data_IF_437347132452
#
_entry.id   IF_437347132452
#
_cell.length_a   1.000
_cell.length_b   1.000
_cell.length_c   1.000
_cell.angle_alpha   90.00
_cell.angle_beta   90.00
_cell.angle_gamma   90.00
#
_symmetry.space_group_name_H-M   'P 1'
#
loop_
_entity.id
_entity.type
_entity.pdbx_description
1 polymer ?
#
# COMPACT_ATOMS: atom_id res chain seq x y z
N UNK A 1 -29.84 -84.06 1.74
CA UNK A 1 -28.85 -85.27 1.99
C UNK A 1 -27.84 -85.54 0.80
N UNK A 2 -26.66 -86.49 0.83
CA UNK A 2 -26.00 -87.00 -0.28
C UNK A 2 -26.47 -88.09 -0.11
N UNK A 3 -27.05 -88.40 -1.49
CA UNK A 3 -27.55 -89.90 -1.54
C UNK A 3 -26.22 -91.10 -2.28
N UNK A 4 -25.87 -90.29 -3.29
CA UNK A 4 -24.68 -90.59 -3.94
C UNK A 4 -23.42 -89.72 -3.93
N UNK A 5 -22.10 -90.03 -4.10
CA UNK A 5 -20.92 -89.46 -4.56
C UNK A 5 -19.83 -90.48 -5.35
N UNK A 6 -19.57 -89.83 -6.38
CA UNK A 6 -18.75 -90.37 -7.28
C UNK A 6 -17.11 -89.86 -7.02
N UNK A 7 -16.04 -90.33 -6.54
CA UNK A 7 -14.93 -89.73 -6.57
C UNK A 7 -13.69 -90.40 -6.99
N UNK A 8 -13.61 -89.21 -8.69
CA UNK A 8 -12.58 -89.49 -9.32
C UNK A 8 -11.23 -88.86 -10.15
N UNK A 9 -9.84 -89.42 -10.34
CA UNK A 9 -8.56 -88.23 -10.42
C UNK A 9 -8.29 -87.43 -9.30
N UNK A 10 -8.71 -87.70 -8.05
CA UNK A 10 -8.11 -86.68 -7.12
C UNK A 10 -7.48 -87.87 -5.77
N UNK A 11 -6.11 -88.01 -5.67
CA UNK A 11 -5.61 -88.15 -4.52
C UNK A 11 -4.90 -89.54 -4.98
N UNK A 12 -5.45 -90.79 -4.19
CA UNK A 12 -5.10 -91.69 -4.32
C UNK A 12 -6.56 -92.37 -4.97
N UNK A 13 -7.70 -91.37 -5.76
CA UNK A 13 -8.70 -92.22 -6.43
C UNK A 13 -8.29 -92.29 -7.97
N UNK A 14 -8.19 -93.20 -8.92
CA UNK A 14 -7.84 -93.17 -9.93
C UNK A 14 -8.65 -92.23 -10.78
N UNK A 15 -8.56 -92.40 -12.31
CA UNK A 15 -9.30 -91.38 -13.74
C UNK A 15 -10.79 -91.95 -13.89
N UNK A 16 -11.55 -93.37 -13.47
CA UNK A 16 -12.32 -93.72 -13.92
C UNK A 16 -13.25 -93.58 -12.20
N UNK A 17 -12.35 -93.18 -11.31
CA UNK A 17 -13.17 -93.13 -9.71
C UNK A 17 -13.75 -94.36 -9.28
N UNK A 18 -14.54 -93.99 -8.14
CA UNK A 18 -15.08 -94.95 -7.04
C UNK A 18 -16.36 -94.54 -6.78
N UNK A 19 -17.66 -94.80 -6.96
CA UNK A 19 -18.87 -94.73 -6.27
C UNK A 19 -19.62 -94.87 -4.74
N UNK A 20 -19.59 -94.37 -4.20
CA UNK A 20 -20.26 -94.70 -3.05
C UNK A 20 -21.80 -94.27 -2.90
N UNK A 21 -22.78 -95.39 -3.31
CA UNK A 21 -23.93 -95.47 -3.15
C UNK A 21 -25.03 -95.36 -1.77
N UNK A 22 -25.89 -95.46 -1.62
CA UNK A 22 -26.67 -95.91 -0.94
C UNK A 22 -26.10 -95.51 0.68
N UNK A 23 -25.76 -94.09 0.47
CA UNK A 23 -25.69 -93.25 1.78
C UNK A 23 -27.07 -92.95 2.44
N UNK A 24 -26.34 -93.32 3.78
CA UNK A 24 -27.89 -93.01 4.95
C UNK A 24 -27.78 -92.17 5.79
N UNK A 25 -28.10 -91.56 6.65
CA UNK A 25 -27.66 -90.17 7.40
C UNK A 25 -26.39 -90.15 8.22
N UNK A 26 -25.87 -91.43 8.44
CA UNK A 26 -24.83 -91.42 9.24
C UNK A 26 -24.51 -92.79 8.86
N UNK A 27 -22.75 -92.53 7.91
CA UNK A 27 -21.75 -93.28 7.19
C UNK A 27 -20.90 -93.51 8.19
N UNK A 28 -20.54 -94.35 8.10
CA UNK A 28 -19.06 -94.65 8.79
C UNK A 28 -18.18 -95.26 7.61
N UNK A 29 -16.99 -94.52 7.51
CA UNK A 29 -16.30 -95.13 6.42
C UNK A 29 -14.98 -95.00 6.68
N UNK A 30 -14.28 -96.22 6.48
CA UNK A 30 -12.84 -96.80 7.01
C UNK A 30 -12.08 -97.37 6.84
N UNK A 31 -10.88 -97.39 6.90
CA UNK A 31 -9.74 -97.91 5.73
C UNK A 31 -8.14 -97.58 6.57
N UNK A 32 -7.52 -97.98 6.16
CA UNK A 32 -5.56 -97.71 6.42
C UNK A 32 -5.25 -96.33 5.79
N UNK A 33 -4.63 -95.89 6.62
CA UNK A 33 -4.27 -94.54 6.30
C UNK A 33 -3.32 -94.09 5.02
N UNK A 34 -3.59 -93.83 4.37
CA UNK A 34 -3.89 -93.46 2.63
C UNK A 34 -5.05 -93.95 1.60
N UNK A 35 -5.75 -94.76 2.57
CA UNK A 35 -6.61 -95.16 1.00
C UNK A 35 -8.26 -93.94 1.23
N UNK A 36 -7.33 -92.79 1.25
CA UNK A 36 -8.57 -91.79 0.12
C UNK A 36 -9.29 -90.94 1.16
N UNK A 37 -9.55 -91.08 2.94
CA UNK A 37 -10.78 -90.70 3.56
C UNK A 37 -10.55 -89.07 3.59
N UNK A 38 -9.76 -88.30 3.83
CA UNK A 38 -9.24 -86.82 3.77
C UNK A 38 -9.91 -86.57 2.31
N UNK A 39 -9.27 -87.57 1.75
CA UNK A 39 -9.86 -86.95 0.02
C UNK A 39 -11.45 -86.70 -0.34
N UNK A 40 -12.44 -87.85 0.17
CA UNK A 40 -13.67 -87.40 0.31
C UNK A 40 -14.03 -86.15 1.20
N UNK A 41 -13.50 -85.78 2.73
CA UNK A 41 -14.00 -84.88 3.32
C UNK A 41 -13.78 -83.46 2.36
N UNK A 42 -12.53 -83.60 1.30
CA UNK A 42 -11.91 -82.15 0.59
C UNK A 42 -12.97 -81.71 -0.31
N UNK A 43 -13.18 -83.09 -1.09
CA UNK A 43 -14.54 -83.29 -2.09
C UNK A 43 -15.30 -82.51 -1.57
N UNK A 44 -15.91 -83.36 -0.42
CA UNK A 44 -17.68 -82.64 0.15
C UNK A 44 -17.10 -81.21 0.27
N UNK A 45 -16.08 -80.40 0.93
CA UNK A 45 -15.80 -79.04 1.65
C UNK A 45 -15.84 -78.40 0.13
N UNK A 46 -15.30 -78.32 -0.83
CA UNK A 46 -15.22 -77.99 -2.20
C UNK A 46 -15.55 -78.90 -3.76
N UNK A 47 -16.34 -79.15 -3.73
CA UNK A 47 -16.68 -79.33 -4.94
C UNK A 47 -16.20 -79.30 -6.16
N UNK A 48 -16.60 -77.94 -6.54
CA UNK A 48 -16.22 -77.10 -7.15
C UNK A 48 -14.54 -77.48 -8.03
N UNK A 49 -13.91 -77.42 -6.78
CA UNK A 49 -12.26 -77.67 -6.83
C UNK A 49 -12.38 -79.22 -7.25
N UNK A 50 -13.09 -79.91 -7.79
CA UNK A 50 -12.73 -81.37 -8.12
C UNK A 50 -13.51 -81.68 -9.03
N UNK A 51 -13.31 -81.71 -10.46
CA UNK A 51 -14.03 -81.41 -11.99
C UNK A 51 -13.95 -82.81 -11.98
N UNK A 52 -13.30 -83.80 -11.85
CA UNK A 52 -13.35 -85.39 -11.74
C UNK A 52 -14.80 -86.22 -11.06
N UNK A 53 -15.36 -85.33 -9.63
CA UNK A 53 -15.62 -85.68 -9.20
C UNK A 53 -17.76 -85.68 -9.14
N UNK A 54 -18.67 -86.00 -8.53
CA UNK A 54 -19.63 -85.70 -8.72
C UNK A 54 -20.34 -85.90 -7.55
N UNK A 55 -21.26 -85.30 -6.59
CA UNK A 55 -22.25 -85.17 -5.43
C UNK A 55 -23.37 -85.10 -5.58
N UNK A 56 -24.57 -86.31 -5.69
CA UNK A 56 -25.99 -86.44 -5.76
C UNK A 56 -26.42 -86.13 -4.76
N UNK A 57 -27.02 -84.95 -4.08
CA UNK A 57 -28.01 -84.23 -3.01
C UNK A 57 -29.54 -85.13 -3.67
N UNK A 58 -29.82 -85.06 -2.06
CA UNK A 58 -31.80 -85.50 -2.26
C UNK A 58 -32.32 -84.50 -2.95
N UNK A 59 -33.47 -84.36 -3.57
CA UNK A 59 -34.02 -83.63 -4.42
C UNK A 59 -33.45 -82.40 -5.02
N UNK A 60 -31.56 -82.95 -5.54
CA UNK A 60 -31.11 -81.85 -5.74
C UNK A 60 -30.62 -80.44 -5.58
N UNK A 61 -31.10 -80.53 -4.38
CA UNK A 61 -30.53 -79.52 -3.56
C UNK A 61 -29.33 -79.91 -2.30
N UNK A 62 -28.30 -79.38 -2.52
CA UNK A 62 -26.98 -78.88 -1.81
C UNK A 62 -27.25 -78.42 -0.64
N UNK A 63 -26.74 -78.90 0.28
CA UNK A 63 -26.64 -78.38 1.87
C UNK A 63 -25.01 -78.21 2.27
N UNK A 64 -25.22 -76.83 3.09
CA UNK A 64 -24.45 -76.37 3.68
C UNK A 64 -23.18 -77.53 4.14
N UNK A 65 -21.99 -77.48 4.01
CA UNK A 65 -21.19 -78.33 3.87
C UNK A 65 -19.88 -78.31 5.16
N UNK A 66 -20.54 -79.07 6.50
CA UNK A 66 -19.48 -78.27 7.43
C UNK A 66 -18.56 -79.39 7.60
N UNK A 67 -17.07 -79.41 7.50
CA UNK A 67 -16.17 -80.39 7.07
C UNK A 67 -14.83 -80.33 7.98
N UNK A 68 -14.63 -80.77 9.07
CA UNK A 68 -13.46 -80.96 9.94
C UNK A 68 -12.65 -81.62 9.59
N UNK A 69 -11.75 -81.53 9.01
CA UNK A 69 -10.16 -81.82 8.63
C UNK A 69 -9.17 -81.46 8.95
N UNK A 70 -7.63 -81.79 8.39
CA UNK A 70 -6.73 -81.00 9.05
C UNK A 70 -6.76 -79.66 8.15
N UNK A 71 -7.24 -79.19 7.29
CA UNK A 71 -7.17 -78.09 6.16
C UNK A 71 -8.21 -77.12 7.34
N UNK A 72 -9.04 -77.52 8.14
CA UNK A 72 -9.71 -76.84 8.71
C UNK A 72 -8.83 -76.35 10.62
N UNK A 73 -7.98 -77.20 10.18
CA UNK A 73 -7.13 -76.84 11.31
C UNK A 73 -6.15 -75.96 11.27
N UNK A 74 -5.74 -76.03 10.23
CA UNK A 74 -4.13 -75.60 9.47
C UNK A 74 -4.75 -74.14 9.37
N UNK A 75 -5.84 -73.95 8.63
CA UNK A 75 -6.51 -72.21 8.36
C UNK A 75 -6.88 -71.58 9.49
N UNK A 76 -7.34 -72.04 10.42
CA UNK A 76 -8.13 -71.66 11.58
C UNK A 76 -7.08 -71.48 12.87
N UNK A 77 -5.75 -72.13 13.08
CA UNK A 77 -5.41 -72.47 14.10
C UNK A 77 -3.45 -72.62 13.48
N UNK A 78 -2.98 -71.11 14.02
CA UNK A 78 -1.78 -70.98 13.82
C UNK A 78 -0.98 -70.00 15.33
N UNK A 79 -0.14 -71.07 15.39
CA UNK A 79 0.68 -70.67 16.41
C UNK A 79 2.05 -69.39 16.14
N UNK A 80 1.32 -68.54 16.61
CA UNK A 80 2.61 -67.42 16.36
C UNK A 80 2.95 -66.74 17.66
N UNK A 81 2.51 -67.01 18.78
CA UNK A 81 2.97 -66.99 20.57
C UNK A 81 2.46 -67.77 20.82
N UNK A 82 3.52 -68.17 21.95
CA UNK A 82 2.90 -69.26 22.68
C UNK A 82 1.61 -68.63 23.84
N UNK A 83 0.61 -69.68 24.07
CA UNK A 83 -0.85 -69.00 24.48
C UNK A 83 -1.62 -68.07 24.10
N UNK A 84 -1.28 -68.10 23.11
CA UNK A 84 -2.86 -67.10 22.26
C UNK A 84 -3.14 -67.55 21.48
N UNK A 85 -4.58 -67.96 21.23
CA UNK A 85 -5.13 -68.54 19.95
C UNK A 85 -5.95 -67.86 19.58
N UNK A 86 -5.66 -66.59 18.65
CA UNK A 86 -6.60 -66.07 17.75
C UNK A 86 -8.02 -66.82 16.52
N UNK A 87 -8.94 -66.70 17.18
CA UNK A 87 -10.13 -67.58 16.40
C UNK A 87 -10.41 -66.63 15.43
N UNK A 88 -10.50 -66.58 13.95
CA UNK A 88 -10.78 -66.21 12.76
C UNK A 88 -9.61 -65.14 12.04
N UNK A 89 -10.37 -65.64 10.53
CA UNK A 89 -9.04 -65.08 9.64
C UNK A 89 -9.43 -63.44 9.22
N UNK A 90 -10.55 -62.76 9.85
CA UNK A 90 -10.17 -60.95 10.19
C UNK A 90 -9.48 -60.43 10.83
N UNK A 91 -9.03 -61.17 12.21
CA UNK A 91 -8.57 -60.59 13.55
C UNK A 91 -6.94 -60.51 13.14
N UNK A 92 -6.34 -61.75 11.90
CA UNK A 92 -5.30 -61.88 11.64
C UNK A 92 -4.51 -60.62 10.60
N UNK A 93 -5.91 -60.04 9.67
CA UNK A 93 -5.13 -59.35 8.90
C UNK A 93 -4.99 -57.85 9.63
N UNK A 94 -6.23 -58.04 10.34
CA UNK A 94 -5.58 -56.76 11.62
C UNK A 94 -4.06 -56.14 12.43
N UNK A 95 -4.15 -57.55 12.46
CA UNK A 95 -3.07 -57.67 13.62
C UNK A 95 -1.83 -57.16 12.38
N UNK A 96 -1.48 -57.84 10.84
CA UNK A 96 -0.48 -57.12 9.57
C UNK A 96 -0.69 -55.86 9.55
N UNK A 97 -1.52 -55.38 9.39
CA UNK A 97 -1.38 -53.72 9.35
C UNK A 97 -0.86 -53.48 10.65
N UNK A 98 -1.42 -53.69 11.98
CA UNK A 98 -0.86 -52.92 12.67
C UNK A 98 0.94 -53.14 12.80
N UNK A 99 1.45 -54.54 12.91
CA UNK A 99 2.59 -54.37 12.51
C UNK A 99 3.34 -53.69 11.32
N UNK A 100 2.88 -53.60 9.88
CA UNK A 100 3.47 -53.03 8.67
C UNK A 100 3.17 -51.62 9.41
N UNK A 101 2.42 -50.86 10.07
CA UNK A 101 1.82 -49.24 10.67
C UNK A 101 3.60 -48.97 11.49
N UNK A 102 3.56 -49.58 12.53
CA UNK A 102 4.72 -49.83 13.43
C UNK A 102 5.99 -50.02 12.65
N UNK A 103 6.28 -50.66 11.70
CA UNK A 103 7.65 -50.89 10.65
C UNK A 103 7.33 -49.59 10.12
N UNK A 104 6.44 -49.04 9.49
CA UNK A 104 6.57 -47.38 8.90
C UNK A 104 6.75 -46.71 10.14
N UNK A 105 6.10 -46.35 11.05
CA UNK A 105 6.77 -45.36 11.72
C UNK A 105 8.02 -45.56 12.46
N UNK A 106 8.63 -46.62 12.21
CA UNK A 106 10.26 -46.95 13.19
C UNK A 106 11.05 -46.15 11.53
N UNK A 107 10.45 -46.57 10.53
CA UNK A 107 11.25 -46.53 9.15
C UNK A 107 11.00 -44.46 9.28
N UNK A 108 10.05 -44.02 9.71
CA UNK A 108 10.16 -42.39 9.47
C UNK A 108 10.95 -42.01 10.87
N UNK A 109 10.71 -42.33 11.43
CA UNK A 109 11.71 -42.24 13.05
C UNK A 109 13.14 -41.75 12.48
N UNK A 110 13.49 -42.87 12.37
CA UNK A 110 15.03 -43.48 11.63
C UNK A 110 15.17 -42.11 10.71
N UNK A 111 13.98 -41.68 9.84
CA UNK A 111 14.31 -40.55 8.91
C UNK A 111 14.39 -39.80 9.68
N UNK A 112 13.96 -39.19 10.05
CA UNK A 112 13.58 -37.66 10.79
C UNK A 112 15.21 -37.63 12.08
N UNK A 113 15.60 -38.44 12.44
CA UNK A 113 16.94 -38.92 13.14
C UNK A 113 18.10 -38.31 11.96
N UNK A 114 17.85 -39.33 11.38
CA UNK A 114 19.15 -38.52 10.29
C UNK A 114 19.12 -37.55 9.65
N UNK A 115 18.05 -37.14 9.25
CA UNK A 115 18.21 -35.27 8.76
C UNK A 115 18.38 -34.44 9.90
N UNK A 116 17.76 -34.61 10.80
CA UNK A 116 18.28 -33.56 11.98
C UNK A 116 19.49 -33.72 12.14
N UNK A 117 20.72 -34.85 12.24
CA UNK A 117 21.81 -35.11 12.33
C UNK A 117 22.42 -34.61 11.06
N UNK A 118 22.39 -34.37 9.61
CA UNK A 118 22.42 -33.75 8.90
C UNK A 118 21.89 -32.21 9.23
N UNK A 119 21.54 -31.45 10.03
CA UNK A 119 21.00 -30.07 10.20
C UNK A 119 21.83 -29.60 11.16
N UNK A 120 21.94 -30.64 11.78
CA UNK A 120 22.33 -30.09 13.13
C UNK A 120 23.38 -30.69 13.82
N UNK A 121 23.98 -31.53 13.19
CA UNK A 121 25.57 -32.26 13.73
C UNK A 121 24.87 -33.41 14.52
N UNK A 122 26.17 -34.34 15.16
CA UNK A 122 25.38 -35.52 15.54
C UNK A 122 25.29 -35.18 17.34
N UNK A 123 26.29 -33.65 17.88
CA UNK A 123 26.52 -32.72 18.44
C UNK A 123 25.45 -31.84 19.10
N UNK A 124 24.56 -31.48 18.06
CA UNK A 124 24.02 -30.35 18.28
C UNK A 124 24.73 -29.23 17.79
N UNK A 125 26.09 -28.94 17.85
CA UNK A 125 26.65 -27.76 17.50
C UNK A 125 27.30 -27.66 15.75
N UNK A 126 27.06 -28.84 14.86
CA UNK A 126 27.54 -28.84 13.42
C UNK A 126 26.50 -28.79 12.31
N UNK A 127 26.78 -29.91 11.44
CA UNK A 127 25.44 -29.63 9.93
C UNK A 127 25.72 -28.65 9.20
N UNK A 128 24.59 -28.41 8.12
CA UNK A 128 24.02 -27.43 7.66
C UNK A 128 23.92 -26.18 8.01
N UNK A 129 23.00 -26.20 9.26
CA UNK A 129 23.09 -24.86 9.87
C UNK A 129 24.54 -24.32 10.38
N UNK A 130 25.69 -25.30 10.71
CA UNK A 130 26.93 -24.63 10.81
C UNK A 130 27.42 -24.31 9.70
N UNK A 131 27.72 -24.72 9.44
CA UNK A 131 28.62 -24.55 7.68
C UNK A 131 28.06 -23.13 6.73
N UNK A 132 26.28 -23.23 6.97
CA UNK A 132 25.47 -21.77 6.25
C UNK A 132 26.02 -20.80 7.41
N UNK A 133 26.74 -20.71 8.71
CA UNK A 133 26.69 -19.50 9.69
C UNK A 133 28.53 -19.16 9.37
N UNK A 134 29.22 -20.07 8.94
CA UNK A 134 30.18 -20.39 8.98
C UNK A 134 30.67 -19.69 7.29
N UNK A 135 30.11 -20.23 6.61
CA UNK A 135 30.03 -19.15 4.92
C UNK A 135 29.61 -18.16 5.13
N UNK A 136 28.76 -17.71 6.17
CA UNK A 136 28.13 -16.47 6.06
C UNK A 136 28.88 -15.72 6.77
N UNK A 137 29.84 -16.11 8.03
CA UNK A 137 30.89 -15.62 8.43
C UNK A 137 32.09 -14.55 7.72
N UNK A 138 32.17 -15.69 6.87
CA UNK A 138 33.70 -16.09 5.99
C UNK A 138 33.30 -14.73 5.03
N UNK A 139 32.15 -14.68 4.53
CA UNK A 139 32.20 -13.53 3.12
C UNK A 139 31.24 -12.39 3.84
N UNK A 140 31.04 -12.26 5.24
CA UNK A 140 31.10 -11.06 5.66
C UNK A 140 32.28 -10.66 6.09
N UNK A 141 33.15 -11.32 6.50
CA UNK A 141 34.79 -10.94 6.79
C UNK A 141 35.52 -10.47 5.47
N UNK A 142 34.99 -10.96 4.51
CA UNK A 142 36.03 -10.95 3.35
C UNK A 142 35.31 -9.05 2.80
N UNK A 143 34.08 -9.00 2.86
CA UNK A 143 32.93 -7.89 2.72
C UNK A 143 34.12 -6.70 2.88
N UNK A 144 33.75 -7.09 4.47
CA UNK A 144 34.28 -5.91 5.03
C UNK A 144 35.72 -5.91 5.46
N UNK A 145 36.86 -6.64 4.77
CA UNK A 145 38.02 -5.97 4.52
C UNK A 145 38.35 -4.98 3.35
N UNK A 146 36.99 -5.48 2.11
CA UNK A 146 37.35 -4.65 1.39
C UNK A 146 36.51 -3.43 1.77
N UNK A 147 35.41 -3.00 2.81
CA UNK A 147 35.14 -2.07 3.20
C UNK A 147 35.86 -1.28 3.58
N UNK A 148 36.68 -1.38 4.62
CA UNK A 148 38.85 -1.29 5.69
C UNK A 148 39.39 -0.37 4.53
N UNK A 149 39.61 -1.28 3.30
CA UNK A 149 40.78 -0.47 2.28
C UNK A 149 40.33 0.93 1.68
N UNK A 150 38.78 0.79 1.05
CA UNK A 150 38.00 2.01 0.56
C UNK A 150 38.06 2.97 1.24
N UNK A 151 36.99 2.85 2.99
CA UNK A 151 36.49 3.55 3.74
C UNK A 151 37.03 4.81 3.28
N UNK A 152 38.37 5.27 3.68
CA UNK A 152 38.96 6.36 3.67
C UNK A 152 38.25 7.29 2.69
N UNK A 153 38.64 7.03 1.36
CA UNK A 153 38.03 7.14 0.15
C UNK A 153 36.63 7.49 -0.34
N UNK A 154 35.90 6.28 0.41
CA UNK A 154 34.33 6.50 -0.16
C UNK A 154 33.39 6.44 0.71
N UNK A 155 33.74 6.72 2.35
CA UNK A 155 32.54 6.97 3.41
C UNK A 155 31.66 7.71 2.93
N UNK A 156 31.04 8.45 2.07
CA UNK A 156 30.02 9.23 2.17
C UNK A 156 29.14 8.48 1.24
N UNK A 157 30.04 7.45 0.23
CA UNK A 157 29.41 6.57 -0.59
C UNK A 157 28.19 5.37 0.27
N UNK A 158 29.03 4.62 1.26
CA UNK A 158 29.15 3.72 2.43
C UNK A 158 28.33 3.83 3.03
N UNK A 159 27.35 5.16 3.01
CA UNK A 159 26.01 5.46 4.23
C UNK A 159 24.95 4.89 4.06
N UNK A 160 24.78 4.75 5.86
CA UNK A 160 23.59 3.86 5.97
C UNK A 160 23.55 2.49 6.39
N UNK A 161 25.38 1.95 5.46
CA UNK A 161 26.09 0.44 5.94
C UNK A 161 26.92 0.28 5.87
N UNK A 162 27.63 1.66 6.50
CA UNK A 162 29.01 1.71 6.36
C UNK A 162 29.82 0.85 7.80
N UNK A 163 28.68 1.14 8.96
CA UNK A 163 28.74 0.95 10.30
C UNK A 163 28.20 -1.03 11.06
N UNK A 164 27.70 -1.49 9.63
CA UNK A 164 27.57 -3.16 9.96
C UNK A 164 28.13 -3.99 9.02
N UNK A 165 28.78 -4.41 9.60
CA UNK A 165 29.20 -5.81 8.66
C UNK A 165 28.47 -6.92 7.65
N UNK A 166 27.52 -7.28 8.48
CA UNK A 166 26.02 -7.68 8.04
C UNK A 166 25.31 -6.83 6.87
N UNK A 167 25.22 -5.92 7.23
CA UNK A 167 24.83 -4.70 5.93
C UNK A 167 25.56 -4.43 5.27
N UNK A 168 26.60 -4.10 5.19
CA UNK A 168 27.63 -3.94 4.28
C UNK A 168 27.64 -5.22 3.41
N UNK A 169 27.78 -6.31 3.78
CA UNK A 169 27.28 -7.84 3.15
C UNK A 169 26.59 -7.99 2.46
N UNK A 170 25.20 -7.57 2.68
CA UNK A 170 24.20 -7.70 1.98
C UNK A 170 23.56 -6.96 1.08
N UNK A 171 24.69 -5.52 1.52
CA UNK A 171 24.73 -4.62 -0.07
C UNK A 171 25.53 -5.34 -1.10
N UNK A 172 26.42 -5.43 -0.55
CA UNK A 172 27.32 -6.22 -1.70
C UNK A 172 26.76 -7.37 -2.41
N UNK A 173 26.04 -8.20 -1.53
CA UNK A 173 25.12 -9.21 -2.63
C UNK A 173 23.72 -8.56 -3.65
N UNK A 174 23.41 -7.75 -2.69
CA UNK A 174 22.22 -6.84 -3.23
C UNK A 174 22.99 -6.35 -4.91
N UNK A 175 24.07 -5.60 -4.84
CA UNK A 175 24.52 -4.91 -6.02
C UNK A 175 25.13 -5.60 -7.04
N UNK A 176 25.50 -6.94 -6.74
CA UNK A 176 25.95 -8.01 -7.36
C UNK A 176 24.95 -8.72 -8.00
N UNK A 177 23.98 -8.80 -7.61
CA UNK A 177 22.20 -8.90 -8.35
C UNK A 177 22.09 -7.90 -9.28
N UNK A 178 21.67 -6.79 -9.10
CA UNK A 178 21.05 -5.61 -9.98
C UNK A 178 22.44 -4.19 -10.32
N UNK A 179 23.06 -4.26 -9.71
CA UNK A 179 24.42 -2.81 -10.22
C UNK A 179 24.57 -3.22 -12.02
N UNK A 180 23.94 -2.53 -13.03
CA UNK A 180 24.45 -2.19 -14.14
C UNK A 180 25.17 -0.73 -14.73
N UNK A 181 25.67 -0.37 -13.67
CA UNK A 181 26.36 0.23 -13.68
C UNK A 181 28.19 0.83 -14.72
N UNK A 182 28.37 1.87 -14.88
CA UNK A 182 29.73 1.67 -16.05
C UNK A 182 30.96 1.40 -14.65
N UNK A 183 31.76 0.49 -15.52
CA UNK A 183 32.93 0.10 -14.31
C UNK A 183 34.07 1.36 -14.59
N UNK A 184 34.56 1.88 -13.89
CA UNK A 184 35.57 3.00 -14.43
C UNK A 184 36.67 2.77 -12.97
N UNK A 185 37.79 3.53 -13.21
CA UNK A 185 38.85 3.28 -12.71
C UNK A 185 38.91 3.50 -11.28
N UNK A 186 39.83 2.92 -10.15
CA UNK A 186 39.96 3.63 -8.95
C UNK A 186 40.74 5.03 -8.74
N UNK A 187 41.16 5.29 -9.40
CA UNK A 187 41.47 6.72 -9.55
C UNK A 187 40.76 8.12 -10.18
N UNK A 188 39.91 7.58 -11.60
CA UNK A 188 38.71 8.36 -11.40
C UNK A 188 37.64 8.55 -10.12
N UNK A 189 37.17 7.61 -9.64
CA UNK A 189 36.61 7.34 -8.83
C UNK A 189 36.75 8.29 -7.62
N UNK A 190 37.83 8.34 -7.28
CA UNK A 190 38.43 8.91 -6.13
C UNK A 190 38.40 10.61 -6.28
N UNK A 191 39.12 10.94 -7.44
CA UNK A 191 39.03 12.03 -8.01
C UNK A 191 37.56 12.58 -7.98
N UNK A 192 36.97 12.12 -8.98
CA UNK A 192 34.66 12.83 -8.90
C UNK A 192 34.74 12.36 -7.19
N UNK A 193 35.13 11.71 -6.35
CA UNK A 193 34.57 11.28 -4.86
C UNK A 193 34.82 12.63 -3.76
N UNK A 194 36.00 13.43 -4.34
CA UNK A 194 36.42 14.21 -3.59
C UNK A 194 35.77 15.49 -3.65
N UNK A 195 34.85 15.83 -5.04
CA UNK A 195 34.52 17.21 -5.95
C UNK A 195 32.80 16.93 -5.67
N UNK A 196 32.46 15.68 -6.07
CA UNK A 196 30.29 15.18 -6.06
C UNK A 196 30.67 15.19 -4.38
N UNK A 197 31.46 14.93 -3.18
CA UNK A 197 30.96 14.50 -2.13
C UNK A 197 30.90 15.53 -0.94
N UNK A 198 31.53 16.31 -1.76
CA UNK A 198 31.96 17.84 -0.47
C UNK A 198 30.35 18.64 -0.26
N UNK A 199 30.45 18.80 0.84
CA UNK A 199 28.82 19.23 1.64
C UNK A 199 28.64 20.16 0.76
N UNK A 200 27.28 20.94 1.05
CA UNK A 200 26.53 22.63 1.12
C UNK A 200 25.67 22.74 0.48
N UNK A 201 24.98 21.95 -0.17
CA UNK A 201 23.78 22.66 -1.04
C UNK A 201 22.16 21.49 -0.49
N UNK A 202 21.64 22.35 0.29
CA UNK A 202 20.34 21.82 0.54
C UNK A 202 19.34 22.75 0.10
N UNK A 203 17.82 21.53 -0.46
CA UNK A 203 16.95 22.42 -1.59
C UNK A 203 16.10 23.60 -0.83
N UNK A 204 15.94 24.72 -1.53
CA UNK A 204 14.81 25.85 -0.93
C UNK A 204 13.98 25.64 -1.52
N UNK A 205 12.83 26.28 -0.45
CA UNK A 205 11.30 25.90 -1.72
C UNK A 205 10.84 27.33 -2.13
N UNK A 206 10.03 26.98 -2.92
CA UNK A 206 9.66 28.00 -3.68
C UNK A 206 8.62 29.27 -2.97
N UNK A 207 8.84 30.54 -3.05
CA UNK A 207 7.59 31.07 -2.47
C UNK A 207 6.91 31.60 -3.38
N UNK A 208 5.49 32.14 -2.61
CA UNK A 208 4.18 32.40 -3.29
C UNK A 208 4.06 33.85 -3.59
N UNK A 209 3.62 33.86 -4.96
CA UNK A 209 3.51 34.96 -5.12
C UNK A 209 2.12 35.53 -5.48
N UNK A 210 1.91 36.59 -4.54
CA UNK A 210 -0.08 37.36 -4.52
C UNK A 210 -0.21 37.41 -5.56
N UNK A 211 -1.22 37.14 -6.05
CA UNK A 211 -2.46 37.50 -6.96
C UNK A 211 -2.73 38.85 -6.98
N UNK A 212 -2.98 40.00 -7.64
CA UNK A 212 -3.48 41.20 -7.86
C UNK A 212 -4.67 41.56 -8.48
N UNK A 213 -4.75 40.42 -8.98
CA UNK A 213 -5.73 40.91 -10.41
C UNK A 213 -7.47 41.37 -9.62
N UNK A 214 -8.00 40.90 -8.38
CA UNK A 214 -8.75 41.13 -8.19
C UNK A 214 -8.70 42.61 -7.71
N UNK A 215 -7.65 42.80 -7.03
CA UNK A 215 -7.38 44.76 -7.10
C UNK A 215 -7.34 45.32 -7.76
N UNK A 216 -6.66 45.10 -8.88
CA UNK A 216 -7.04 45.86 -9.71
C UNK A 216 -8.19 46.15 -10.71
N UNK A 217 -8.90 44.75 -10.87
CA UNK A 217 -10.40 44.89 -11.35
C UNK A 217 -11.11 45.84 -9.84
N UNK A 218 -11.17 45.74 -9.00
CA UNK A 218 -11.72 46.53 -8.38
C UNK A 218 -11.70 48.36 -8.02
N UNK A 219 -10.11 48.43 -8.44
CA UNK A 219 -9.52 49.87 -8.26
C UNK A 219 -9.86 50.57 -9.85
N UNK A 220 -10.28 49.46 -10.76
CA UNK A 220 -11.03 50.12 -12.11
C UNK A 220 -12.48 50.03 -12.12
N UNK A 221 -13.66 50.01 -11.06
CA UNK A 221 -14.30 49.85 -11.40
C UNK A 221 -15.06 51.26 -11.76
N UNK A 222 -16.13 51.38 -12.91
CA UNK A 222 -17.07 52.69 -13.07
C UNK A 222 -17.50 53.15 -12.14
N UNK A 223 -18.11 52.58 -10.42
CA UNK A 223 -18.69 53.08 -9.80
C UNK A 223 -17.94 54.06 -8.86
N UNK A 224 -16.89 54.00 -8.78
CA UNK A 224 -15.47 55.18 -8.11
C UNK A 224 -16.23 56.46 -9.02
N UNK A 225 -15.97 56.80 -10.15
CA UNK A 225 -16.60 57.45 -10.94
C UNK A 225 -17.85 58.11 -11.08
N UNK A 226 -18.87 57.69 -10.91
CA UNK A 226 -19.89 57.55 -11.47
C UNK A 226 -20.63 58.28 -10.45
N UNK A 227 -21.37 59.74 -10.30
CA UNK A 227 -21.99 60.03 -9.15
C UNK A 227 -23.53 59.63 -9.28
N UNK A 228 -23.83 58.98 -7.59
CA UNK A 228 -25.01 58.36 -7.21
C UNK A 228 -25.58 59.06 -6.76
N UNK A 229 -27.18 59.94 -7.89
CA UNK A 229 -28.03 60.72 -7.39
C UNK A 229 -29.51 59.90 -7.84
N UNK A 230 -30.40 60.48 -6.96
CA UNK A 230 -31.86 59.78 -7.63
C UNK A 230 -32.14 60.75 -8.54
N UNK A 231 -32.65 60.04 -9.61
CA UNK A 231 -33.23 60.19 -10.41
C UNK A 231 -34.95 60.06 -10.88
N UNK A 232 -35.28 60.20 -9.50
CA UNK A 232 -37.43 60.16 -9.81
C UNK A 232 -37.31 61.60 -10.73
N UNK A 233 -38.44 61.57 -11.59
CA UNK A 233 -39.36 62.88 -11.91
C UNK A 233 -40.46 63.27 -10.78
N UNK A 234 -39.68 63.86 -9.86
CA UNK A 234 -40.10 64.60 -8.71
C UNK A 234 -40.00 66.36 -8.47
N UNK A 235 -40.57 67.31 -8.43
CA UNK A 235 -41.08 68.84 -8.16
C UNK A 235 -39.66 69.16 -7.56
N UNK A 236 -39.32 68.38 -6.62
CA UNK A 236 -37.83 68.83 -5.56
C UNK A 236 -36.16 68.32 -6.95
N UNK A 237 -36.52 67.90 -7.80
CA UNK A 237 -35.00 66.84 -8.10
C UNK A 237 -34.32 68.52 -8.77
N UNK A 238 -35.29 69.60 -9.22
CA UNK A 238 -34.12 70.69 -9.56
C UNK A 238 -33.51 71.49 -8.37
N UNK A 239 -33.98 71.61 -7.02
CA UNK A 239 -33.50 72.02 -6.45
C UNK A 239 -32.54 71.24 -5.58
N UNK A 240 -32.58 69.71 -5.32
CA UNK A 240 -31.51 68.77 -5.07
C UNK A 240 -30.34 69.14 -6.27
N UNK A 241 -30.34 68.98 -7.53
CA UNK A 241 -29.09 68.76 -8.24
C UNK A 241 -28.25 70.43 -7.79
N UNK A 242 -29.25 71.66 -7.66
CA UNK A 242 -28.77 72.64 -7.66
C UNK A 242 -27.70 73.00 -6.02
N UNK A 243 -28.29 72.02 -5.30
CA UNK A 243 -27.35 72.12 -3.75
C UNK A 243 -26.61 71.22 -3.87
N UNK A 244 -26.60 69.90 -4.56
CA UNK A 244 -26.02 68.71 -4.64
C UNK A 244 -26.10 68.19 -3.31
N UNK A 245 -26.85 68.34 -3.00
CA UNK A 245 -27.24 67.58 -1.43
C UNK A 245 -27.96 66.38 -1.46
N UNK A 246 -28.07 65.32 -2.44
CA UNK A 246 -28.70 64.47 -2.83
C UNK A 246 -28.37 63.28 -1.37
N UNK A 247 -27.28 63.44 -1.49
CA UNK A 247 -26.48 62.00 -0.06
C UNK A 247 -27.10 62.77 1.31
N UNK A 248 -27.43 64.35 1.82
CA UNK A 248 -28.03 64.06 2.99
C UNK A 248 -29.53 64.13 2.96
N UNK A 249 -30.03 64.49 2.01
CA UNK A 249 -31.59 64.37 1.55
C UNK A 249 -32.04 62.75 1.74
N UNK A 250 -30.83 62.10 0.99
CA UNK A 250 -31.11 60.34 1.57
C UNK A 250 -31.21 60.08 3.11
N UNK A 251 -30.33 60.98 3.50
CA UNK A 251 -30.12 60.51 4.83
C UNK A 251 -30.90 60.96 5.87
N UNK A 252 -31.73 62.29 5.54
CA UNK A 252 -33.05 63.03 6.50
C UNK A 252 -34.37 62.07 5.98
N UNK A 253 -34.71 61.39 4.87
CA UNK A 253 -35.80 60.06 4.51
C UNK A 253 -35.97 59.86 5.74
N UNK A 254 -34.82 58.97 6.27
CA UNK A 254 -34.98 58.09 7.53
C UNK A 254 -35.61 58.34 8.79
N UNK A 255 -35.17 59.69 8.93
CA UNK A 255 -35.93 60.66 10.17
C UNK A 255 -37.04 61.01 9.68
N UNK A 256 -37.33 61.46 8.63
CA UNK A 256 -38.70 62.10 8.09
C UNK A 256 -40.00 60.61 8.25
N UNK A 257 -39.53 59.69 8.13
CA UNK A 257 -40.66 58.53 7.87
C UNK A 257 -40.59 58.26 9.97
N UNK A 258 -39.93 58.79 10.93
CA UNK A 258 -40.19 58.32 12.29
C UNK A 258 -40.82 59.94 12.61
N UNK A 259 -41.03 60.91 12.13
CA UNK A 259 -41.06 62.05 12.77
C UNK A 259 -42.76 62.55 11.82
N UNK A 260 -43.03 61.50 11.15
CA UNK A 260 -44.47 61.89 10.18
C UNK A 260 -45.68 61.85 11.79
N UNK A 261 -46.42 62.69 11.63
CA UNK A 261 -46.61 64.16 10.57
C UNK A 261 -46.02 65.66 11.10
N UNK A 262 -45.12 65.67 11.78
CA UNK A 262 -44.15 66.30 11.81
C UNK A 262 -42.57 66.73 11.57
N UNK A 263 -42.52 67.44 10.26
CA UNK A 263 -40.97 67.62 10.26
C UNK A 263 -40.16 67.67 10.84
N UNK A 264 -38.86 66.69 10.93
CA UNK A 264 -38.25 66.83 11.96
C UNK A 264 -37.17 67.50 12.58
N UNK A 265 -37.12 69.01 11.12
CA UNK A 265 -36.38 69.73 10.83
C UNK A 265 -37.17 71.23 11.46
N UNK A 266 -38.00 71.40 10.67
CA UNK A 266 -38.81 72.70 10.88
C UNK A 266 -39.97 72.20 12.10
N UNK A 267 -40.28 71.47 12.14
CA UNK A 267 -41.55 71.20 13.09
C UNK A 267 -43.14 71.24 12.93
N UNK A 268 -43.02 72.05 11.54
CA UNK A 268 -44.28 72.23 10.85
C UNK A 268 -44.83 70.51 10.43
N UNK A 269 -46.06 70.64 10.44
CA UNK A 269 -47.17 69.68 9.98
C UNK A 269 -46.60 69.72 8.21
N UNK A 270 -46.13 68.67 8.03
CA UNK A 270 -46.26 68.02 6.35
C UNK A 270 -46.95 66.86 6.01
N UNK A 271 -47.67 67.20 4.65
CA UNK A 271 -48.20 66.36 3.62
C UNK A 271 -47.60 65.01 3.80
N UNK A 272 -48.33 63.74 4.00
CA UNK A 272 -48.12 62.88 4.83
C UNK A 272 -47.66 61.91 3.00
N UNK A 273 -47.69 61.72 2.02
CA UNK A 273 -47.39 61.74 1.26
C UNK A 273 -45.81 62.39 0.84
N UNK A 274 -45.09 63.16 1.42
CA UNK A 274 -44.00 64.21 0.80
C UNK A 274 -42.98 63.26 1.64
N UNK A 275 -42.94 61.97 2.07
CA UNK A 275 -41.62 61.05 2.77
C UNK A 275 -41.60 59.99 1.30
N UNK A 276 -42.89 59.79 0.93
CA UNK A 276 -42.64 58.92 0.12
C UNK A 276 -42.57 59.57 -1.75
N UNK A 277 -43.10 61.09 -1.60
CA UNK A 277 -42.45 61.40 -2.91
C UNK A 277 -40.81 61.62 -2.69
N UNK A 278 -40.42 62.61 -2.03
CA UNK A 278 -39.24 62.35 -1.83
C UNK A 278 -38.25 60.95 -1.92
N UNK A 279 -39.06 59.67 -1.13
CA UNK A 279 -38.35 58.53 -1.39
C UNK A 279 -38.17 57.61 -2.90
N UNK A 280 -39.31 58.40 -3.85
CA UNK A 280 -39.36 58.14 -5.01
C UNK A 280 -38.00 58.64 -6.13
N UNK A 281 -37.53 59.64 -5.31
CA UNK A 281 -36.87 60.41 -5.83
C UNK A 281 -35.25 59.51 -6.13
N UNK A 282 -35.32 58.22 -4.66
CA UNK A 282 -34.14 57.41 -5.12
C UNK A 282 -34.86 55.79 -5.68
N UNK A 283 -34.32 55.70 -7.09
CA UNK A 283 -35.26 54.84 -7.35
C UNK A 283 -34.40 53.49 -7.65
N UNK A 284 -34.66 52.42 -8.17
CA UNK A 284 -34.04 50.84 -8.15
C UNK A 284 -32.64 50.77 -9.41
N UNK A 285 -32.39 51.90 -9.78
CA UNK A 285 -30.92 52.33 -9.98
C UNK A 285 -29.85 52.70 -9.12
N UNK A 286 -30.19 53.80 -8.19
CA UNK A 286 -30.33 54.37 -7.16
C UNK A 286 -29.92 53.26 -5.98
N UNK A 287 -30.42 52.33 -5.69
CA UNK A 287 -30.23 51.36 -4.83
C UNK A 287 -29.67 50.65 -5.33
N UNK A 288 -29.59 50.01 -6.71
CA UNK A 288 -28.66 48.79 -7.48
C UNK A 288 -27.03 49.65 -7.41
N UNK A 289 -26.83 50.61 -7.59
CA UNK A 289 -25.64 51.44 -7.21
C UNK A 289 -24.84 51.06 -6.05
N UNK A 290 -25.85 51.74 -4.77
CA UNK A 290 -25.47 51.82 -3.41
C UNK A 290 -25.14 50.21 -2.83
N UNK A 291 -25.92 49.13 -3.83
CA UNK A 291 -25.17 47.75 -3.44
C UNK A 291 -23.87 47.64 -3.75
N UNK A 292 -23.75 48.41 -5.47
CA UNK A 292 -22.66 47.49 -5.64
C UNK A 292 -21.46 48.38 -5.10
N UNK A 293 -21.48 49.65 -4.42
CA UNK A 293 -20.76 50.21 -4.02
C UNK A 293 -20.66 49.37 -2.57
N UNK A 294 -21.37 48.95 -1.76
CA UNK A 294 -21.39 48.23 -0.55
C UNK A 294 -20.28 46.99 -0.54
N UNK A 295 -20.74 46.18 -1.75
CA UNK A 295 -20.28 45.23 -2.52
C UNK A 295 -18.33 45.75 -3.11
N UNK A 296 -18.09 46.28 -3.44
CA UNK A 296 -16.91 47.45 -4.04
C UNK A 296 -15.96 47.14 -2.18
N UNK A 297 -16.70 47.96 -0.96
CA UNK A 297 -15.91 48.52 0.47
C UNK A 297 -15.62 46.72 0.44
N UNK A 298 -16.59 45.54 0.88
CA UNK A 298 -16.07 44.42 1.26
C UNK A 298 -15.27 43.55 0.24
N UNK A 299 -15.39 43.52 -0.43
CA UNK A 299 -14.37 43.01 -1.39
C UNK A 299 -13.44 44.12 -1.66
N UNK A 300 -12.40 44.67 -1.55
CA UNK A 300 -11.64 45.51 -1.48
C UNK A 300 -10.93 45.26 -0.26
N UNK A 301 -11.92 44.88 0.88
CA UNK A 301 -11.35 45.17 2.27
C UNK A 301 -10.77 43.36 2.24
N UNK A 302 -11.15 42.32 1.70
CA UNK A 302 -11.01 40.70 1.83
C UNK A 302 -9.60 40.60 0.83
N UNK A 303 -9.74 41.39 -0.36
CA UNK A 303 -8.94 41.68 -1.22
C UNK A 303 -7.27 41.87 -1.12
N UNK A 304 -7.34 43.60 -0.19
CA UNK A 304 -6.28 43.83 0.43
C UNK A 304 -5.76 43.15 1.18
N UNK A 305 -6.30 42.46 2.12
CA UNK A 305 -5.99 41.61 3.42
C UNK A 305 -5.47 40.21 2.91
N UNK A 306 -5.99 40.01 2.15
CA UNK A 306 -5.30 38.57 1.55
C UNK A 306 -4.32 38.67 1.14
N UNK A 307 -4.05 39.60 0.35
CA UNK A 307 -2.85 40.19 -0.76
C UNK A 307 -1.63 40.92 0.42
N UNK A 308 -1.92 41.11 1.33
CA UNK A 308 -1.23 41.65 2.74
C UNK A 308 -0.68 40.63 3.54
N UNK A 309 -1.88 39.28 3.55
CA UNK A 309 -1.74 38.54 4.56
C UNK A 309 0.07 37.43 3.70
N UNK A 310 -0.31 37.60 2.44
CA UNK A 310 0.83 36.60 1.64
C UNK A 310 2.20 36.97 1.64
N UNK A 311 2.16 38.61 1.58
CA UNK A 311 3.38 38.79 1.75
C UNK A 311 4.10 39.32 3.13
N UNK A 312 3.33 39.09 4.04
CA UNK A 312 3.39 39.35 5.80
C UNK A 312 4.27 37.40 5.71
N UNK A 313 3.73 36.64 5.46
CA UNK A 313 3.94 35.29 5.77
C UNK A 313 5.23 35.19 5.11
N UNK A 314 5.42 35.51 3.62
CA UNK A 314 7.30 35.59 2.91
C UNK A 314 8.14 36.53 3.79
N UNK A 315 7.34 37.12 4.01
CA UNK A 315 8.23 38.03 5.16
C UNK A 315 8.72 37.43 6.16
N UNK A 316 8.27 36.63 6.78
CA UNK A 316 8.34 35.42 8.14
C UNK A 316 9.39 34.28 7.82
N UNK A 317 9.17 33.93 6.35
CA UNK A 317 10.08 33.05 5.52
C UNK A 317 11.36 33.57 5.45
N UNK A 318 12.77 32.92 6.45
CA UNK A 318 13.89 33.39 5.97
C UNK A 318 14.51 32.66 4.45
N UNK A 319 14.78 33.51 3.53
CA UNK A 319 15.37 32.63 2.40
C UNK A 319 16.14 33.46 2.09
N UNK A 320 17.22 33.04 1.38
CA UNK A 320 18.97 33.37 1.38
C UNK A 320 18.37 34.22 -0.16
N UNK A 321 17.59 33.80 -1.04
CA UNK A 321 17.56 34.80 -2.45
C UNK A 321 16.48 36.06 -2.29
N UNK A 322 15.84 36.26 -1.39
CA UNK A 322 14.90 37.05 -0.80
C UNK A 322 15.79 38.15 0.27
N UNK A 323 16.14 39.43 -0.37
CA UNK A 323 16.81 40.34 0.38
C UNK A 323 15.45 41.03 0.78
N UNK A 324 15.71 40.93 2.78
CA UNK A 324 14.44 41.23 3.62
C UNK A 324 14.11 42.79 3.51
N UNK A 325 15.33 43.70 3.52
CA UNK A 325 15.02 44.98 3.39
C UNK A 325 14.08 45.53 2.51
N UNK A 326 14.54 44.84 1.19
CA UNK A 326 13.87 45.12 -0.04
C UNK A 326 12.19 44.94 0.23
N UNK A 327 12.06 43.69 0.37
CA UNK A 327 10.96 43.27 0.51
C UNK A 327 10.41 43.86 1.95
N UNK A 328 10.52 44.50 3.14
CA UNK A 328 10.34 45.14 3.67
C UNK A 328 9.53 46.73 3.49
N UNK A 329 10.35 47.40 2.56
CA UNK A 329 10.01 48.72 1.54
C UNK A 329 9.47 48.63 0.36
N UNK A 330 8.90 47.33 0.13
CA UNK A 330 7.78 47.20 -0.69
C UNK A 330 6.84 46.56 -0.42
N UNK A 331 6.23 45.44 1.09
CA UNK A 331 5.32 45.81 1.84
C UNK A 331 4.74 46.97 2.20
N UNK A 332 5.99 48.23 3.10
CA UNK A 332 5.38 49.22 3.14
C UNK A 332 4.71 50.08 2.30
N UNK A 333 5.28 50.19 1.41
CA UNK A 333 4.74 50.72 -0.09
C UNK A 333 3.31 50.60 -0.24
N UNK A 334 3.27 48.99 -0.61
CA UNK A 334 1.80 48.78 -0.86
C UNK A 334 0.50 48.58 0.24
N UNK A 335 1.24 48.59 1.47
CA UNK A 335 0.38 48.60 2.36
C UNK A 335 -0.10 50.15 2.91
N UNK A 336 0.46 50.97 2.79
CA UNK A 336 -0.02 52.52 2.31
C UNK A 336 -0.59 52.65 1.13
N UNK A 337 -0.62 52.39 0.16
CA UNK A 337 -1.69 52.39 -0.71
C UNK A 337 -2.53 51.96 -1.31
N UNK A 338 -2.68 50.81 0.10
CA UNK A 338 -3.86 50.13 -0.19
C UNK A 338 -4.38 50.73 0.82
N UNK A 339 -4.03 50.73 1.64
CA UNK A 339 -5.19 52.21 2.85
C UNK A 339 -5.85 53.34 2.36
N UNK A 340 -4.73 54.19 1.95
CA UNK A 340 -5.15 55.38 1.11
C UNK A 340 -6.72 54.56 0.58
N UNK A 341 -6.74 53.92 -0.62
CA UNK A 341 -7.88 53.47 -1.57
C UNK A 341 -8.93 53.13 -0.97
N UNK A 342 -8.73 52.19 0.46
CA UNK A 342 -10.02 51.96 1.48
C UNK A 342 -10.58 53.15 1.68
N UNK A 343 -9.55 54.06 2.33
CA UNK A 343 -10.02 55.36 2.65
C UNK A 343 -10.67 56.25 1.65
N UNK A 344 -10.35 56.60 0.09
CA UNK A 344 -11.18 56.57 -0.11
C UNK A 344 -12.50 56.21 -0.88
N UNK A 345 -12.44 54.47 -0.73
CA UNK A 345 -13.53 53.61 -1.15
C UNK A 345 -14.52 53.94 0.10
N UNK A 346 -14.18 53.78 1.40
CA UNK A 346 -15.02 54.49 2.77
C UNK A 346 -15.84 55.65 2.23
N UNK A 347 -15.04 56.73 1.67
CA UNK A 347 -15.67 58.24 1.65
C UNK A 347 -16.64 57.69 0.24
N UNK A 348 -16.36 57.10 -0.97
CA UNK A 348 -17.28 56.80 -1.56
C UNK A 348 -18.82 55.95 -1.12
N UNK A 349 -19.06 55.35 0.19
CA UNK A 349 -19.42 54.68 0.70
C UNK A 349 -20.78 55.55 1.49
N UNK A 350 -19.84 56.89 2.35
CA UNK A 350 -20.60 57.83 3.15
C UNK A 350 -21.19 58.84 2.22
N UNK A 351 -20.51 58.88 0.93
CA UNK A 351 -21.04 60.20 -0.02
C UNK A 351 -21.26 59.75 -1.25
N UNK A 352 -22.21 58.55 -2.08
CA UNK A 352 -22.19 57.83 -3.03
C UNK A 352 -22.53 58.96 -4.25
N UNK A 353 -22.77 60.34 -3.95
CA UNK A 353 -22.89 61.53 -5.04
C UNK A 353 -21.47 61.66 -5.22
N UNK A 354 -20.77 61.62 -4.48
CA UNK A 354 -18.79 62.25 -4.65
C UNK A 354 -17.91 61.09 -5.96
N UNK A 355 -17.74 61.86 -6.40
CA UNK A 355 -16.51 60.91 -7.29
C UNK A 355 -15.36 61.09 -6.61
N UNK A 356 -14.97 59.50 -7.05
CA UNK A 356 -13.86 59.13 -6.19
C UNK A 356 -12.71 58.75 -6.92
N UNK A 357 -11.63 58.88 -6.97
CA UNK A 357 -10.49 58.54 -7.64
C UNK A 357 -9.73 57.66 -6.62
N UNK A 358 -9.37 56.62 -7.26
CA UNK A 358 -8.61 55.55 -6.36
C UNK A 358 -7.02 56.00 -6.90
N UNK A 359 -6.23 55.57 -5.92
CA UNK A 359 -4.48 55.50 -6.95
C UNK A 359 -4.35 54.14 -7.51
N UNK A 360 -3.60 54.38 -8.52
CA UNK A 360 -3.30 53.11 -10.00
C UNK A 360 -2.22 52.69 -8.71
N UNK A 361 -1.83 51.07 -8.73
CA UNK A 361 -1.32 50.31 -7.77
C UNK A 361 -0.72 49.44 -9.06
N UNK A 362 -1.01 49.43 -10.59
CA UNK A 362 -0.48 48.35 -11.01
C UNK A 362 0.74 47.87 -11.53
N UNK A 363 1.66 49.13 -11.17
CA UNK A 363 3.25 49.38 -11.65
C UNK A 363 3.75 48.52 -10.21
N UNK A 364 3.33 48.92 -8.93
CA UNK A 364 3.88 48.66 -7.73
C UNK A 364 3.74 46.76 -7.69
N UNK A 365 2.21 46.60 -8.09
CA UNK A 365 1.75 45.09 -8.10
C UNK A 365 2.88 44.77 -9.08
N UNK A 366 2.74 45.11 -10.13
CA UNK A 366 3.99 44.40 -10.67
C UNK A 366 5.46 44.28 -10.33
N UNK A 367 6.23 45.34 -9.59
CA UNK A 367 7.00 45.41 -9.04
C UNK A 367 7.52 44.39 -8.49
N UNK A 368 6.14 44.06 -7.35
CA UNK A 368 6.54 43.09 -6.29
C UNK A 368 6.24 41.88 -6.72
N UNK A 369 5.93 41.74 -7.98
CA UNK A 369 5.37 40.09 -9.15
C UNK A 369 6.76 39.75 -9.33
N UNK A 370 7.47 40.94 -10.12
CA UNK A 370 8.33 40.88 -10.62
C UNK A 370 9.73 40.53 -9.35
N UNK A 371 9.59 41.05 -8.60
CA UNK A 371 10.83 40.85 -7.37
C UNK A 371 11.02 39.17 -6.82
N UNK A 372 9.48 38.83 -6.61
CA UNK A 372 9.06 37.85 -6.27
C UNK A 372 9.52 36.56 -6.84
N UNK A 373 9.23 36.95 -8.35
CA UNK A 373 9.68 35.96 -9.81
C UNK A 373 11.03 36.02 -9.42
N UNK A 374 11.71 36.67 -9.50
CA UNK A 374 13.51 36.95 -9.70
C UNK A 374 14.18 35.86 -8.87
N UNK A 375 13.40 35.80 -7.64
CA UNK A 375 13.62 35.36 -6.15
C UNK A 375 13.61 33.70 -6.59
N UNK A 376 12.27 33.43 -7.30
CA UNK A 376 11.94 32.15 -7.57
C UNK A 376 12.72 31.73 -8.52
N UNK A 377 12.85 32.28 -9.68
CA UNK A 377 13.90 31.68 -10.99
C UNK A 377 15.79 31.56 -10.14
N UNK A 378 15.95 32.18 -9.38
CA UNK A 378 17.27 31.70 -8.43
C UNK A 378 17.53 30.95 -7.08
N UNK A 379 15.96 30.44 -6.77
CA UNK A 379 16.10 29.16 -5.99
C UNK A 379 15.89 28.27 -6.96
N UNK A 380 14.76 28.52 -8.03
CA UNK A 380 15.11 27.43 -9.02
C UNK A 380 16.16 26.44 -9.52
N UNK A 381 17.15 27.65 -10.13
CA UNK A 381 18.24 27.29 -10.59
C UNK A 381 19.71 26.93 -9.18
N UNK A 382 19.47 26.70 -8.22
CA UNK A 382 20.09 26.31 -7.55
C UNK A 382 19.60 25.45 -7.02
N UNK A 383 18.31 25.03 -6.86
CA UNK A 383 17.82 23.51 -6.89
C UNK A 383 18.14 22.75 -8.06
N UNK A 384 17.68 23.27 -9.16
CA UNK A 384 18.66 22.63 -10.41
C UNK A 384 20.25 22.04 -10.05
N UNK A 385 21.11 22.86 -9.39
CA UNK A 385 22.16 22.38 -9.50
C UNK A 385 22.85 21.20 -8.07
N UNK A 386 21.26 21.65 -6.80
CA UNK A 386 21.48 20.46 -6.24
C UNK A 386 20.85 19.32 -6.42
N UNK A 387 20.32 18.79 -7.76
CA UNK A 387 19.46 18.06 -7.87
C UNK A 387 20.67 17.22 -8.97
N UNK A 388 21.34 18.23 -9.70
CA UNK A 388 22.31 17.53 -10.67
C UNK A 388 23.05 17.28 -9.55
N UNK A 389 23.63 17.49 -8.60
CA UNK A 389 24.87 16.99 -7.63
C UNK A 389 24.35 15.84 -6.84
N UNK A 390 22.92 15.77 -6.35
CA UNK A 390 22.32 14.08 -6.16
C UNK A 390 22.18 13.30 -6.83
N UNK A 391 22.44 13.72 -8.19
CA UNK A 391 21.98 12.56 -9.72
C UNK A 391 23.80 12.24 -9.55
N UNK A 392 24.30 12.74 -9.51
CA UNK A 392 25.81 12.26 -9.43
C UNK A 392 26.40 11.86 -8.11
N UNK A 393 25.93 12.16 -7.36
CA UNK A 393 26.27 11.50 -6.30
C UNK A 393 25.72 9.59 -6.57
N UNK A 394 24.15 9.70 -6.97
CA UNK A 394 23.73 8.23 -6.97
C UNK A 394 24.07 7.93 -8.02
N UNK A 395 24.84 7.84 -9.03
CA UNK A 395 25.44 7.57 -10.18
C UNK A 395 27.13 7.13 -9.67
N UNK A 396 27.72 7.76 -9.14
CA UNK A 396 29.09 7.73 -8.68
C UNK A 396 28.80 6.63 -6.84
N UNK A 397 28.21 6.94 -6.91
CA UNK A 397 27.87 5.69 -5.44
C UNK A 397 27.66 4.36 -6.13
N UNK A 398 26.80 4.34 -7.44
CA UNK A 398 26.75 3.12 -8.18
C UNK A 398 27.68 2.47 -8.81
N UNK A 399 28.49 3.43 -9.41
CA UNK A 399 30.10 3.04 -10.21
C UNK A 399 31.38 2.38 -9.05
N UNK A 400 31.33 3.24 -7.55
CA UNK A 400 31.81 2.95 -6.86
C UNK A 400 31.49 1.24 -6.39
N UNK A 401 30.20 0.84 -5.95
CA UNK A 401 29.70 -0.26 -5.84
C UNK A 401 30.04 -1.52 -6.96
N UNK A 402 30.46 -0.98 -8.09
CA UNK A 402 30.18 -1.50 -9.37
C UNK A 402 31.58 -2.08 -9.25
N UNK A 403 32.23 -1.26 -8.83
CA UNK A 403 34.14 -1.13 -8.90
C UNK A 403 34.07 -2.30 -7.85
N UNK A 404 34.15 -1.88 -6.74
CA UNK A 404 34.28 -2.98 -5.40
C UNK A 404 33.63 -4.37 -5.97
N UNK A 405 32.32 -5.13 -6.63
CA UNK A 405 32.58 -6.06 -6.91
C UNK A 405 33.80 -6.84 -7.91
N UNK A 406 33.64 -5.95 -9.21
CA UNK A 406 34.42 -6.69 -10.07
C UNK A 406 35.52 -6.58 -9.51
N UNK A 407 36.47 -5.58 -9.44
CA UNK A 407 38.24 -5.21 -8.93
C UNK A 407 38.37 -6.07 -7.93
N UNK A 408 37.51 -6.35 -6.90
CA UNK A 408 38.14 -7.12 -5.63
C UNK A 408 37.06 -8.33 -5.18
N UNK A 409 36.10 -8.62 -5.84
CA UNK A 409 35.26 -9.85 -5.51
C UNK A 409 34.73 -11.09 -6.35
N UNK A 410 35.01 -10.07 -7.67
CA UNK A 410 35.24 -11.34 -9.13
C UNK A 410 36.19 -12.01 -8.93
N UNK A 411 37.57 -10.89 -8.69
CA UNK A 411 38.57 -11.90 -9.12
C UNK A 411 39.22 -12.66 -8.08
N UNK A 412 38.77 -12.74 -6.92
CA UNK A 412 39.15 -13.93 -5.51
C UNK A 412 38.07 -15.15 -5.62
N UNK A 413 37.17 -15.05 -6.71
CA UNK A 413 36.28 -15.92 -6.74
C UNK A 413 36.96 -16.97 -7.25
N UNK A 414 37.84 -16.78 -8.12
CA UNK A 414 38.39 -17.93 -9.46
C UNK A 414 39.54 -18.25 -9.07
N UNK A 415 40.11 -18.19 -7.76
CA UNK A 415 41.43 -19.21 -7.65
C UNK A 415 41.52 -20.34 -6.23
N UNK A 416 40.02 -20.50 -6.38
CA UNK A 416 39.86 -22.15 -5.38
C UNK A 416 38.06 -22.40 -6.10
N UNK A 417 38.89 -23.33 -7.26
CA UNK A 417 38.03 -24.61 -7.54
C UNK A 417 38.48 -25.73 -7.96
#
# INVERSE_FOLDING_TARGET
MIEEMKIAGCASYSVEGQSLTDLRKINFIYGANGSGKTSISRVIAAPANHSGCTIRWANERPLECLVYNADFVERNFRSSLPGIFTLGEHDAAVLDQIESARKKIAEIERDINARNIVLHGADGAGGKLKERSTLRENIENECWKVKNRYDADFQSAFTGVRNSKARFCDKILSERASNQAALHSLNDLKKRAVVIFESGLTRENAVRVPDSAELTRLEALPILAKKVVGQGDVDITALIDRLGNSDWIKQGVGYFVKSTPQCPFCQQDVDADLAKRIGDYFDEVYDRDIAAIAHLVVGYEAASTTYLQVLNEISQTSSRYIKADQLAGLVERVTTRLALNRQHIARKQKEPSAVVVVEDNTDLFAEIRNFLTAANAAINEHNQAVDDIHNQKKILTAEIWKYLLDAEISQKGCTSG
#
